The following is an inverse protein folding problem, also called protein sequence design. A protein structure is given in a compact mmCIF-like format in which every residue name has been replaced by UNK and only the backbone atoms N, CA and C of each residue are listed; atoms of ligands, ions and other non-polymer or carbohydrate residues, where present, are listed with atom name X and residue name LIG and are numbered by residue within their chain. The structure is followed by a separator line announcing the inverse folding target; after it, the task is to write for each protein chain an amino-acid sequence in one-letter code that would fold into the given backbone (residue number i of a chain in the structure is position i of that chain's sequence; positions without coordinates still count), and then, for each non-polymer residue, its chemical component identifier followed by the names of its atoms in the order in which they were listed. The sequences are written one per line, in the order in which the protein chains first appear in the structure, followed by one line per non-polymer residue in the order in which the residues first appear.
data_IF_738449732717
#
_entry.id   IF_738449732717
#
_cell.length_a   1.000
_cell.length_b   1.000
_cell.length_c   1.000
_cell.angle_alpha   90.00
_cell.angle_beta   90.00
_cell.angle_gamma   90.00
#
_symmetry.space_group_name_H-M   'P 1'
#
loop_
_entity.id
_entity.type
_entity.pdbx_description
1 polymer ?
#
# COMPACT_ATOMS: atom_id res chain seq x y z
N UNK A 1 16.98 16.65 -15.46
CA UNK A 1 15.72 17.25 -14.41
C UNK A 1 15.40 15.23 -13.83
N UNK A 2 16.15 14.63 -12.38
CA UNK A 2 15.88 13.51 -12.20
C UNK A 2 14.65 13.78 -11.56
N UNK A 3 13.93 13.09 -11.96
CA UNK A 3 12.32 12.99 -11.51
C UNK A 3 12.52 11.83 -10.33
N UNK A 4 12.60 12.04 -9.20
CA UNK A 4 12.47 11.39 -8.00
C UNK A 4 11.48 10.54 -8.32
N UNK A 5 11.99 9.04 -7.71
CA UNK A 5 10.88 7.74 -7.93
C UNK A 5 10.41 7.88 -6.92
N UNK A 6 8.96 7.49 -7.39
CA UNK A 6 7.83 7.32 -6.15
C UNK A 6 7.37 5.84 -5.71
N UNK A 7 7.73 4.85 -4.72
CA UNK A 7 7.36 4.17 -4.43
C UNK A 7 6.14 3.56 -4.21
N UNK A 8 4.89 3.35 -5.04
CA UNK A 8 3.26 3.29 -3.87
C UNK A 8 3.06 1.74 -4.35
N UNK A 9 2.82 1.16 -3.36
CA UNK A 9 2.04 0.15 -3.22
C UNK A 9 0.93 0.08 -2.52
N UNK A 10 -0.24 -1.10 -3.11
CA UNK A 10 -1.39 -1.30 -2.58
C UNK A 10 -1.28 -2.48 -2.41
N UNK A 11 -1.77 -2.45 -1.12
CA UNK A 11 -2.04 -4.25 -0.60
C UNK A 11 -3.57 -4.39 0.09
N UNK A 12 -4.04 -5.34 0.01
CA UNK A 12 -5.15 -5.66 0.56
C UNK A 12 -4.57 -7.57 1.42
N UNK A 13 -5.63 -7.60 2.76
CA UNK A 13 -5.72 -8.78 3.50
C UNK A 13 -6.85 -9.40 3.99
N UNK A 14 -7.30 -10.54 3.65
CA UNK A 14 -8.09 -11.58 4.31
C UNK A 14 -8.08 -11.84 5.62
N UNK A 15 -9.27 -12.29 6.25
CA UNK A 15 -8.89 -12.88 7.39
C UNK A 15 -8.68 -14.30 7.17
N UNK A 16 -7.94 -15.06 7.68
CA UNK A 16 -8.79 -16.75 6.98
C UNK A 16 -9.40 -17.48 7.89
N UNK A 17 -9.11 -18.88 7.87
CA UNK A 17 -10.36 -19.28 8.81
C UNK A 17 -9.92 -19.39 10.39
N UNK A 18 -8.53 -19.07 11.03
CA UNK A 18 -8.55 -18.73 12.28
C UNK A 18 -8.20 -17.87 12.12
N UNK A 19 -8.92 -16.48 11.84
CA UNK A 19 -9.12 -15.01 12.00
C UNK A 19 -8.14 -14.09 11.51
N UNK A 20 -6.60 -14.67 11.22
CA UNK A 20 -5.21 -14.02 11.37
C UNK A 20 -5.54 -12.97 9.79
N UNK A 21 -5.48 -11.63 9.77
CA UNK A 21 -4.73 -11.48 8.26
C UNK A 21 -3.64 -11.90 7.37
N UNK A 22 -4.08 -12.06 6.69
CA UNK A 22 -3.05 -12.79 5.76
C UNK A 22 -3.40 -11.73 4.27
N UNK A 23 -2.43 -11.69 3.41
CA UNK A 23 -2.12 -11.04 2.21
C UNK A 23 -3.65 -11.75 1.41
N UNK A 24 -4.60 -11.18 0.67
CA UNK A 24 -5.75 -11.52 -0.24
C UNK A 24 -4.21 -11.64 -1.83
N UNK A 25 -3.65 -10.93 -1.81
CA UNK A 25 -2.78 -10.95 -2.98
C UNK A 25 -1.12 -10.40 -2.95
N UNK A 26 -0.14 -10.35 -3.94
CA UNK A 26 1.14 -9.93 -3.76
C UNK A 26 0.73 -8.67 -3.49
N UNK A 27 1.53 -8.16 -2.99
CA UNK A 27 1.33 -6.47 -2.89
C UNK A 27 1.67 -5.93 -4.11
N UNK A 28 1.17 -4.61 -4.86
CA UNK A 28 1.08 -4.62 -6.41
C UNK A 28 1.74 -3.43 -6.38
N UNK A 29 2.69 -2.70 -7.24
CA UNK A 29 2.96 -1.32 -7.60
C UNK A 29 2.10 -0.50 -8.54
N UNK A 30 1.96 0.52 -7.90
CA UNK A 30 0.85 1.53 -8.59
C UNK A 30 1.53 1.81 -9.29
N UNK A 31 1.22 3.31 -10.12
CA UNK A 31 1.68 4.32 -10.99
C UNK A 31 2.01 5.35 -10.31
N UNK A 32 0.08 5.77 -9.81
CA UNK A 32 0.35 7.35 -9.08
C UNK A 32 -0.93 7.11 -7.87
N UNK A 33 -0.42 8.03 -6.99
CA UNK A 33 -1.40 8.37 -5.55
C UNK A 33 -2.77 8.10 -5.71
N UNK A 34 -3.19 8.59 -6.97
CA UNK A 34 -4.66 8.91 -7.06
C UNK A 34 -5.11 7.74 -7.37
N UNK A 35 -4.34 7.02 -8.27
CA UNK A 35 -4.69 5.64 -8.51
C UNK A 35 -4.49 4.49 -7.55
N UNK A 36 -4.02 4.89 -6.78
CA UNK A 36 -3.71 3.78 -5.77
C UNK A 36 -4.85 4.12 -4.42
N UNK A 37 -5.15 5.10 -4.39
CA UNK A 37 -6.44 5.59 -3.67
C UNK A 37 -7.43 5.15 -4.36
N UNK A 38 -8.15 5.46 -5.26
CA UNK A 38 -9.15 4.80 -6.07
C UNK A 38 -9.29 3.29 -5.98
N UNK A 39 -8.16 2.59 -6.23
CA UNK A 39 -8.53 1.07 -6.36
C UNK A 39 -8.66 0.68 -5.25
N UNK A 40 -7.96 1.16 -3.89
CA UNK A 40 -7.95 0.59 -2.37
C UNK A 40 -9.13 1.17 -1.80
N UNK A 41 -9.64 2.05 -2.65
CA UNK A 41 -11.22 2.59 -1.95
C UNK A 41 -12.36 1.70 -2.33
N UNK A 42 -12.07 0.94 -3.69
CA UNK A 42 -12.92 -0.08 -3.91
C UNK A 42 -12.42 -1.58 -3.68
N UNK A 43 -11.65 -1.68 -3.08
CA UNK A 43 -11.18 -2.61 -2.72
C UNK A 43 -11.54 -3.21 -1.03
N UNK A 44 -11.85 -1.67 -0.54
CA UNK A 44 -12.31 -1.89 0.80
C UNK A 44 -13.53 -2.63 1.44
N UNK A 45 -14.75 -2.30 0.52
CA UNK A 45 -15.94 -3.18 0.45
C UNK A 45 -15.30 -4.43 0.33
N UNK A 46 -14.38 -5.32 -0.30
CA UNK A 46 -14.27 -6.62 -0.52
C UNK A 46 -12.89 -7.19 0.73
N UNK A 47 -12.39 -6.56 0.97
CA UNK A 47 -11.32 -7.41 1.94
C UNK A 47 -11.63 -6.76 3.46
N UNK A 48 -10.90 -7.72 4.59
CA UNK A 48 -10.85 -7.44 5.61
C UNK A 48 -9.76 -6.10 5.82
N UNK A 49 -8.80 -6.16 5.11
CA UNK A 49 -8.01 -5.15 5.26
C UNK A 49 -7.67 -4.60 3.66
N UNK A 50 -6.99 -3.01 3.77
CA UNK A 50 -6.57 -2.39 2.88
C UNK A 50 -5.54 -1.14 3.03
N UNK A 51 -4.65 -1.19 2.43
CA UNK A 51 -3.88 -0.30 2.45
C UNK A 51 -2.96 0.18 1.41
N UNK A 52 -3.27 1.48 1.40
CA UNK A 52 -2.28 2.38 -0.29
C UNK A 52 -1.02 3.11 0.82
N UNK A 53 0.20 2.98 0.20
CA UNK A 53 1.26 3.42 0.35
C UNK A 53 1.95 4.23 -0.33
N UNK A 54 2.65 4.83 0.00
CA UNK A 54 3.74 5.81 -0.89
C UNK A 54 5.24 5.74 -0.41
N UNK A 55 6.53 5.58 -0.74
CA UNK A 55 7.73 6.18 -0.28
C UNK A 55 8.55 6.83 -1.31
N UNK A 56 8.88 7.49 -0.89
CA UNK A 56 10.25 8.37 -1.91
C UNK A 56 11.26 8.09 -1.92
N UNK A 57 11.96 7.37 -3.00
CA UNK A 57 12.85 6.83 -3.47
C UNK A 57 13.73 7.56 -4.16
N UNK A 58 14.91 8.27 -3.43
CA UNK A 58 15.60 9.46 -3.92
C UNK A 58 17.03 8.31 -4.52
N UNK A 59 16.95 8.58 -5.56
CA UNK A 59 18.43 7.34 -6.05
C UNK A 59 19.47 8.01 -6.04
N UNK A 60 19.49 9.70 -5.88
CA UNK A 60 20.80 10.42 -5.30
C UNK A 60 21.42 9.80 -3.67
N UNK A 61 20.52 9.76 -3.24
CA UNK A 61 20.86 9.70 -1.64
C UNK A 61 20.90 7.97 -1.60
N UNK A 62 20.34 7.35 -2.01
CA UNK A 62 20.02 5.39 -2.16
C UNK A 62 19.72 5.44 -0.93
N UNK A 63 18.94 6.31 -0.18
CA UNK A 63 17.69 6.23 1.21
C UNK A 63 16.21 5.80 0.64
N UNK A 64 15.53 5.51 1.08
CA UNK A 64 14.32 5.58 0.74
C UNK A 64 13.66 6.02 2.12
N UNK A 65 12.87 7.33 2.21
CA UNK A 65 12.16 8.28 2.96
C UNK A 65 10.97 7.34 3.93
N UNK A 66 10.40 8.50 4.56
CA UNK A 66 9.59 7.17 5.71
C UNK A 66 8.20 7.06 4.67
N UNK A 67 7.63 5.75 4.63
CA UNK A 67 6.54 5.40 4.22
C UNK A 67 4.87 6.35 4.58
N UNK A 68 4.33 7.06 3.78
CA UNK A 68 3.27 7.74 3.56
C UNK A 68 2.59 6.78 3.15
N UNK A 69 1.32 6.54 4.29
CA UNK A 69 0.00 6.21 4.37
C UNK A 69 -1.23 6.89 2.95
N UNK A 70 -1.30 6.90 1.84
CA UNK A 70 -2.07 7.20 0.83
C UNK A 70 -4.02 7.11 1.64
N UNK A 71 -4.15 5.52 1.81
CA UNK A 71 -5.39 5.41 2.19
C UNK A 71 -5.16 3.87 3.04
N UNK A 72 -6.29 3.74 4.35
CA UNK A 72 -6.13 2.30 4.63
C UNK A 72 -7.65 2.55 5.39
N UNK A 73 -7.86 1.06 4.98
CA UNK A 73 -9.57 1.06 5.38
C UNK A 73 -9.11 -0.48 6.31
N UNK A 74 -10.61 -1.17 7.29
CA UNK A 74 -10.16 -2.23 7.96
C UNK A 74 -9.28 -2.66 8.84
N UNK A 75 -9.05 -3.63 8.89
CA UNK A 75 -8.00 -4.44 9.74
C UNK A 75 -6.87 -4.71 9.25
N UNK A 76 -5.50 -3.82 9.33
CA UNK A 76 -4.57 -4.10 8.46
C UNK A 76 -3.45 -4.45 9.62
N UNK A 77 -2.62 -5.43 9.39
CA UNK A 77 -1.20 -5.31 10.32
C UNK A 77 -0.46 -4.23 10.13
N UNK A 78 0.17 -4.26 11.69
CA UNK A 78 1.40 -3.02 11.91
C UNK A 78 2.70 -2.94 11.06
N UNK A 79 2.56 -2.10 9.75
CA UNK A 79 3.42 -1.93 8.65
C UNK A 79 5.17 -1.53 9.70
N UNK A 80 5.93 -2.34 10.75
CA UNK A 80 6.76 -2.38 10.94
C UNK A 80 8.16 -1.61 9.86
#
# INVERSE_FOLDING_TARGET
MTTKGKLIVLAAFNKNDEGDLVPAFDPRQVDTEERAKREARMMADKYAGVVAWSREADPMIGEYGPSVVLFQAGEIPELE
#
